data_IF_990566949063
#
_entry.id   IF_990566949063
#
_cell.length_a   1.000
_cell.length_b   1.000
_cell.length_c   1.000
_cell.angle_alpha   90.00
_cell.angle_beta   90.00
_cell.angle_gamma   90.00
#
_symmetry.space_group_name_H-M   'P 1'
#
loop_
_entity.id
_entity.type
_entity.pdbx_description
1 polymer ?
#
# COMPACT_ATOMS: atom_id res chain seq x y z
N UNK A 1 2.88 13.60 5.63
CA UNK A 1 4.09 14.19 4.98
C UNK A 1 5.02 13.29 4.42
N UNK A 2 5.70 13.85 3.38
CA UNK A 2 6.20 13.18 2.62
C UNK A 2 7.37 11.91 3.26
N UNK A 3 7.67 11.06 2.47
CA UNK A 3 8.62 9.61 2.89
C UNK A 3 10.04 10.54 3.00
N UNK A 4 10.69 11.80 2.47
CA UNK A 4 11.69 12.34 2.76
C UNK A 4 12.12 12.98 4.47
N UNK A 5 11.48 12.11 5.60
CA UNK A 5 12.02 12.59 6.77
C UNK A 5 12.16 11.44 7.62
N UNK A 6 12.55 10.25 7.17
CA UNK A 6 13.43 9.12 7.11
C UNK A 6 14.44 9.29 6.87
N UNK A 7 15.62 8.90 6.99
CA UNK A 7 17.19 9.09 6.18
C UNK A 7 17.38 7.62 6.22
N UNK A 8 16.18 6.92 5.13
CA UNK A 8 16.35 5.30 4.80
C UNK A 8 17.28 5.10 3.85
N UNK A 9 18.30 4.10 4.12
CA UNK A 9 19.25 3.36 3.14
C UNK A 9 18.21 3.29 2.13
N UNK A 10 19.38 3.56 1.40
CA UNK A 10 19.12 2.46 -0.72
C UNK A 10 18.18 1.14 -0.19
N UNK A 11 18.71 0.55 0.60
CA UNK A 11 18.03 -0.92 0.80
C UNK A 11 17.26 -0.50 1.79
N UNK A 12 16.71 -0.29 2.64
CA UNK A 12 15.74 -0.18 3.44
C UNK A 12 14.55 0.49 2.49
N UNK A 13 14.80 1.59 1.82
CA UNK A 13 13.55 2.01 0.74
C UNK A 13 12.88 0.83 -0.05
N UNK A 14 14.28 0.29 -0.80
CA UNK A 14 13.81 -0.73 -1.87
C UNK A 14 13.61 -2.48 -0.97
N UNK A 15 13.68 -2.85 0.30
CA UNK A 15 13.18 -3.30 0.95
C UNK A 15 11.60 -3.10 1.23
N UNK A 16 11.06 -1.74 1.89
CA UNK A 16 9.97 -1.38 2.16
C UNK A 16 8.67 -1.56 1.14
N UNK A 17 9.59 -0.84 -0.40
CA UNK A 17 8.76 -0.75 -1.73
C UNK A 17 8.64 -2.15 -1.86
N UNK A 18 9.34 -3.05 -1.75
CA UNK A 18 9.25 -4.43 -2.45
C UNK A 18 7.90 -4.99 -1.17
N UNK A 19 7.67 -4.61 0.03
CA UNK A 19 6.92 -5.18 0.38
C UNK A 19 5.66 -4.58 0.18
N UNK A 20 5.37 -3.36 0.00
CA UNK A 20 4.55 -2.60 -0.06
C UNK A 20 3.70 -3.14 -1.40
N UNK A 21 4.49 -3.13 -2.48
CA UNK A 21 4.26 -3.93 -4.27
C UNK A 21 3.18 -5.33 -3.87
N UNK A 22 3.86 -6.06 -3.22
CA UNK A 22 3.49 -7.44 -2.61
C UNK A 22 2.03 -7.28 -1.86
N UNK A 23 2.34 -6.17 -0.79
CA UNK A 23 1.07 -6.24 -0.31
C UNK A 23 -0.21 -5.77 -1.01
N UNK A 24 -0.12 -4.78 -1.98
CA UNK A 24 -0.71 -4.49 -3.00
C UNK A 24 -1.12 -5.29 -3.75
N UNK A 25 -1.16 -6.66 -4.52
CA UNK A 25 -1.01 -7.10 -5.30
C UNK A 25 -0.07 -7.45 -6.61
N UNK A 26 0.50 -6.48 -6.36
CA UNK A 26 1.30 -5.84 -7.53
C UNK A 26 2.83 -6.80 -7.51
N UNK A 27 3.67 -7.71 -8.26
CA UNK A 27 4.60 -8.44 -8.33
C UNK A 27 5.53 -7.19 -8.63
N UNK A 28 6.37 -6.82 -7.66
CA UNK A 28 7.82 -5.89 -7.70
C UNK A 28 8.68 -6.62 -9.07
N UNK A 29 8.47 -7.36 -9.14
CA UNK A 29 9.83 -7.84 -10.57
C UNK A 29 9.19 -7.70 -11.49
N UNK A 30 7.90 -7.75 -11.68
CA UNK A 30 7.16 -7.22 -13.20
C UNK A 30 6.63 -5.76 -12.76
N UNK A 31 6.66 -5.17 -11.99
CA UNK A 31 5.72 -3.54 -11.66
C UNK A 31 6.83 -2.73 -11.24
N UNK A 32 7.67 -3.01 -11.08
CA UNK A 32 8.93 -1.58 -10.36
C UNK A 32 9.72 -0.77 -11.11
N UNK A 33 9.95 -1.34 -12.13
CA UNK A 33 10.47 -0.59 -13.09
C UNK A 33 9.28 0.52 -14.21
N UNK A 34 7.53 -0.18 -14.36
CA UNK A 34 6.76 0.77 -14.66
C UNK A 34 6.46 1.77 -14.68
N UNK A 35 6.47 2.61 -15.39
CA UNK A 35 5.88 4.46 -15.29
C UNK A 35 4.47 3.88 -15.16
N UNK A 36 4.31 5.01 -14.42
CA UNK A 36 2.59 5.57 -13.60
C UNK A 36 1.65 4.85 -15.46
N UNK A 37 2.03 5.76 -16.33
CA UNK A 37 1.46 5.34 -17.96
C UNK A 37 1.70 4.31 -18.04
N UNK A 38 2.01 3.43 -17.45
CA UNK A 38 1.92 1.99 -18.36
C UNK A 38 1.56 0.93 -17.39
N UNK A 39 0.69 1.23 -16.48
CA UNK A 39 -0.04 0.54 -15.09
C UNK A 39 -2.19 0.74 -15.63
N UNK A 40 -2.79 -0.39 -15.68
CA UNK A 40 -4.15 0.26 -15.76
C UNK A 40 -4.58 1.10 -14.59
N UNK A 41 -5.97 1.73 -14.86
CA UNK A 41 -6.30 2.24 -13.58
C UNK A 41 -6.47 1.94 -12.57
N UNK A 42 -6.79 0.38 -12.12
CA UNK A 42 -6.65 -0.10 -10.94
C UNK A 42 -5.13 -0.88 -10.39
N UNK A 43 -4.20 -0.87 -11.45
CA UNK A 43 -2.46 -0.68 -10.92
C UNK A 43 -2.39 0.69 -10.20
N UNK A 44 -3.09 1.39 -11.06
CA UNK A 44 -2.49 3.35 -10.35
C UNK A 44 -3.28 3.30 -9.02
N UNK A 45 -4.07 2.82 -9.06
CA UNK A 45 -4.73 2.97 -7.84
C UNK A 45 -3.89 2.01 -6.30
N UNK A 46 -3.87 0.81 -6.89
CA UNK A 46 -3.30 0.29 -6.21
C UNK A 46 -1.97 0.88 -5.70
N UNK A 47 -1.14 1.41 -6.41
CA UNK A 47 0.11 1.64 -5.98
C UNK A 47 -0.03 3.36 -5.58
N UNK A 48 -0.64 3.97 -5.79
CA UNK A 48 -1.45 4.72 -5.22
C UNK A 48 -2.17 4.78 -3.67
N UNK A 49 -2.52 3.31 -3.35
CA UNK A 49 -2.43 2.74 -1.87
C UNK A 49 -1.36 2.84 -1.16
N UNK A 50 -0.32 2.17 -2.01
CA UNK A 50 0.92 2.00 -1.40
C UNK A 50 1.73 2.89 -1.00
N UNK A 51 1.39 4.05 -1.47
CA UNK A 51 2.59 5.01 -1.62
C UNK A 51 1.75 6.11 -0.33
N UNK A 52 0.78 6.08 -0.16
CA UNK A 52 -0.18 6.19 1.29
C UNK A 52 0.22 5.57 2.71
N UNK A 53 0.95 4.07 2.15
CA UNK A 53 1.33 3.51 3.35
C UNK A 53 2.30 3.84 3.75
N UNK A 54 3.49 3.87 2.16
CA UNK A 54 4.61 4.36 2.42
C UNK A 54 5.12 5.22 3.29
N UNK A 55 4.16 6.32 3.47
CA UNK A 55 3.97 7.54 4.31
C UNK A 55 4.20 7.03 5.75
N UNK A 56 4.37 6.03 6.50
CA UNK A 56 3.96 5.11 7.46
C UNK A 56 3.22 6.35 8.23
N UNK A 57 1.78 6.52 8.31
CA UNK A 57 1.11 7.51 8.43
C UNK A 57 0.46 6.87 9.93
N UNK A 58 -0.06 7.55 10.76
CA UNK A 58 -0.42 7.34 12.06
C UNK A 58 -1.70 6.65 11.72
N UNK A 59 -2.29 7.72 10.66
CA UNK A 59 -3.88 7.60 10.21
C UNK A 59 -4.34 7.24 9.19
N UNK A 60 -4.80 6.19 8.86
CA UNK A 60 -5.42 5.87 7.26
C UNK A 60 -7.11 6.30 7.57
N UNK A 61 -7.41 7.52 6.50
CA UNK A 61 -8.92 6.92 6.36
C UNK A 61 -9.04 6.95 4.98
N UNK A 62 -9.70 5.50 4.49
CA UNK A 62 -9.88 5.13 3.40
C UNK A 62 -11.32 4.97 3.03
N UNK A 63 -12.05 5.81 2.17
CA UNK A 63 -13.42 5.68 1.15
C UNK A 63 -12.72 4.42 0.74
N UNK A 64 -14.02 3.16 0.47
CA UNK A 64 -13.72 2.43 -0.88
C UNK A 64 -12.47 2.30 -1.38
N UNK A 65 -11.48 2.06 -0.83
CA UNK A 65 -10.01 2.20 -0.98
C UNK A 65 -9.61 0.78 -2.43
N UNK A 66 -10.58 -0.13 -1.95
CA UNK A 66 -10.54 -1.96 -2.81
C UNK A 66 -11.89 -2.14 -3.67
N UNK A 67 -12.97 -0.62 -3.87
CA UNK A 67 -14.05 -1.46 -4.54
C UNK A 67 -13.71 -1.64 -6.24
N UNK A 68 -12.65 -1.56 -6.90
CA UNK A 68 -11.81 -1.70 -8.08
C UNK A 68 -11.49 -2.98 -7.76
N UNK A 69 -10.93 -3.30 -6.83
CA UNK A 69 -10.15 -4.81 -6.54
C UNK A 69 -11.25 -5.86 -6.88
N UNK A 70 -10.84 -7.30 -7.66
CA UNK A 70 -11.20 -8.12 -7.85
C UNK A 70 -11.29 -9.03 -6.32
N UNK A 71 -12.69 -9.63 -5.65
CA UNK A 71 -12.41 -10.08 -4.45
C UNK A 71 -11.91 -10.65 -3.77
N UNK A 72 -11.15 -11.57 -4.32
CA UNK A 72 -10.01 -12.21 -3.76
C UNK A 72 -8.45 -11.57 -3.43
N UNK A 73 -8.57 -10.51 -4.21
CA UNK A 73 -7.40 -9.51 -3.74
C UNK A 73 -7.60 -8.45 -2.86
N UNK A 74 -9.15 -7.97 -2.65
CA UNK A 74 -9.38 -7.47 -1.83
C UNK A 74 -9.53 -7.66 -0.36
N UNK A 75 -9.99 -9.60 -0.36
CA UNK A 75 -9.66 -10.24 1.52
C UNK A 75 -8.31 -10.14 1.72
N UNK A 76 -7.65 -10.57 0.96
CA UNK A 76 -6.34 -10.45 1.22
C UNK A 76 -5.33 -9.22 1.40
N UNK A 77 -5.92 -8.14 1.03
CA UNK A 77 -5.30 -6.78 1.37
C UNK A 77 -5.87 -6.24 2.76
N UNK A 78 -7.04 -6.51 3.01
CA UNK A 78 -7.98 -6.57 4.10
C UNK A 78 -7.19 -6.62 5.29
N UNK A 79 -6.70 -8.33 4.72
CA UNK A 79 -6.11 -8.83 6.04
C UNK A 79 -4.40 -8.13 6.35
N UNK A 80 -3.57 -8.28 5.23
CA UNK A 80 -2.44 -7.73 4.99
C UNK A 80 -2.24 -6.44 5.58
N UNK A 81 -3.13 -5.48 5.71
CA UNK A 81 -3.62 -4.38 6.37
C UNK A 81 -3.86 -4.02 7.82
N UNK A 82 -4.36 -5.25 8.26
CA UNK A 82 -5.06 -5.42 9.78
C UNK A 82 -3.74 -6.08 10.08
N UNK A 83 -2.65 -6.59 9.49
CA UNK A 83 -1.53 -7.37 9.74
C UNK A 83 -0.75 -6.46 10.00
N UNK A 84 -0.44 -5.90 8.93
CA UNK A 84 0.36 -4.46 9.15
C UNK A 84 -0.23 -3.39 10.33
N UNK A 85 -1.02 -2.86 10.72
CA UNK A 85 -1.98 -2.23 11.74
C UNK A 85 -1.80 -2.97 12.81
N UNK A 86 -1.48 -4.52 13.43
CA UNK A 86 -1.93 -5.45 14.37
C UNK A 86 0.17 -5.36 14.21
N UNK A 87 0.78 -5.18 13.77
CA UNK A 87 2.52 -4.89 14.07
C UNK A 87 2.87 -3.92 14.61
N UNK A 88 1.80 -2.18 13.89
CA UNK A 88 2.24 -1.12 13.92
C UNK A 88 1.78 -0.82 15.24
N UNK A 89 0.85 -1.11 16.07
CA UNK A 89 0.16 -0.45 17.38
C UNK A 89 -0.63 0.53 16.99
N UNK A 90 -1.46 0.83 15.77
CA UNK A 90 -2.02 2.19 15.80
C UNK A 90 -3.37 2.51 15.96
N UNK A 91 -4.68 3.02 16.53
CA UNK A 91 -5.78 2.71 16.36
C UNK A 91 -6.37 3.63 15.17
N UNK A 92 -7.30 2.93 14.37
CA UNK A 92 -7.97 3.31 13.50
C UNK A 92 -9.57 2.56 13.58
N UNK A 93 -10.18 3.35 13.42
CA UNK A 93 -11.63 3.34 12.79
C UNK A 93 -11.95 3.22 11.52
N UNK A 94 -12.54 2.02 11.28
CA UNK A 94 -13.03 1.50 9.56
C UNK A 94 -14.58 2.12 10.22
N UNK A 95 -15.14 3.06 8.75
CA UNK A 95 -16.58 3.10 8.80
C UNK A 95 -17.07 2.29 7.83
N UNK A 96 -17.61 1.61 7.25
CA UNK A 96 -18.60 0.80 6.09
C UNK A 96 -19.79 1.34 7.05
N UNK A 97 -20.38 1.94 5.58
CA UNK A 97 -21.72 2.57 5.73
C UNK A 97 -22.60 1.49 5.01
#
# INVERSE_FOLDING_TARGET
MVPELKQWSRNETNQRVHELMLMVGLDPAMYRHRKPAELSGGQQQRVGVARALAADPEIVLMDEPFSALDPLTREKLQDDLLDLQRRIQKKHCFCDA
#
